data_IF_140065749414
#
_entry.id   IF_140065749414
#
_cell.length_a   1.000
_cell.length_b   1.000
_cell.length_c   1.000
_cell.angle_alpha   90.00
_cell.angle_beta   90.00
_cell.angle_gamma   90.00
#
_symmetry.space_group_name_H-M   'P 1'
#
loop_
_entity.id
_entity.type
_entity.pdbx_description
1 polymer ?
#
# COMPACT_ATOMS: atom_id res chain seq x y z
N UNK A 1 20.18 6.90 -4.28
CA UNK A 1 19.78 8.10 -3.19
C UNK A 1 18.36 7.50 -2.54
N UNK A 2 18.48 6.96 -1.40
CA UNK A 2 17.08 6.36 -0.90
C UNK A 2 16.52 7.66 0.04
N UNK A 3 15.39 7.60 -0.48
CA UNK A 3 14.89 8.80 -0.31
C UNK A 3 14.00 8.33 1.27
N UNK A 4 14.22 8.60 2.19
CA UNK A 4 13.79 8.49 3.54
C UNK A 4 12.07 8.70 3.54
N UNK A 5 11.11 8.25 3.36
CA UNK A 5 9.92 8.36 2.79
C UNK A 5 9.47 6.88 4.89
N UNK A 6 8.16 8.52 5.18
CA UNK A 6 7.74 7.46 6.62
C UNK A 6 7.17 6.07 6.24
N UNK A 7 7.79 5.44 7.20
CA UNK A 7 7.14 3.91 6.83
C UNK A 7 5.65 3.52 7.51
N UNK A 8 5.00 3.59 6.91
CA UNK A 8 3.67 3.16 7.88
C UNK A 8 3.35 1.68 7.41
N UNK A 9 2.78 1.12 8.38
CA UNK A 9 2.72 0.03 9.36
C UNK A 9 0.93 0.03 9.41
N UNK A 10 0.33 -0.77 8.75
CA UNK A 10 -1.03 -0.59 9.25
C UNK A 10 -1.86 -2.28 8.63
N UNK A 11 -2.20 -2.62 10.05
CA UNK A 11 -2.75 -4.10 9.81
C UNK A 11 -3.75 -4.31 8.45
N UNK A 12 -4.78 -3.26 8.63
CA UNK A 12 -5.27 -3.69 7.27
C UNK A 12 -5.21 -2.78 6.30
N UNK A 13 -4.85 -3.00 4.70
CA UNK A 13 -4.76 -2.27 4.08
C UNK A 13 -6.36 -2.45 2.95
N UNK A 14 -6.98 -0.92 3.20
CA UNK A 14 -8.14 -0.92 1.98
C UNK A 14 -7.94 -0.39 0.30
N UNK A 15 -7.06 -1.07 -0.13
CA UNK A 15 -6.69 -0.76 -2.00
C UNK A 15 -8.65 0.12 -2.31
N UNK A 16 -9.49 -0.47 -2.20
CA UNK A 16 -10.37 -0.18 -2.98
C UNK A 16 -11.31 1.27 -3.13
N UNK A 17 -10.59 2.07 -1.56
CA UNK A 17 -11.28 3.26 -1.09
C UNK A 17 -10.90 4.34 -2.04
N UNK A 18 -9.78 4.54 -3.04
CA UNK A 18 -9.35 5.93 -3.81
C UNK A 18 -9.45 4.87 -5.54
N UNK A 19 -9.75 3.77 -5.75
CA UNK A 19 -10.22 3.35 -6.73
C UNK A 19 -10.41 1.72 -6.93
N UNK A 20 -11.32 1.14 -8.00
CA UNK A 20 -11.83 0.00 -7.67
C UNK A 20 -10.70 -1.10 -8.08
N UNK A 21 -9.41 -1.21 -7.22
CA UNK A 21 -8.23 -1.93 -8.08
C UNK A 21 -8.33 -3.13 -8.37
N UNK A 22 -9.17 -3.99 -7.38
CA UNK A 22 -9.31 -5.10 -7.81
C UNK A 22 -10.36 -5.68 -9.31
N UNK A 23 -10.50 -4.94 -9.66
CA UNK A 23 -11.39 -4.84 -10.97
C UNK A 23 -10.54 -4.36 -12.27
N UNK A 24 -9.56 -3.35 -12.00
CA UNK A 24 -9.16 -2.92 -12.89
C UNK A 24 -7.30 -2.46 -12.98
N UNK A 25 -6.90 -2.48 -11.78
CA UNK A 25 -5.61 -2.93 -11.64
C UNK A 25 -4.72 -4.05 -10.84
N UNK A 26 -5.62 -5.06 -11.10
CA UNK A 26 -4.54 -6.52 -10.12
C UNK A 26 -3.57 -6.92 -10.44
N UNK A 27 -3.23 -6.61 -11.46
CA UNK A 27 -1.25 -7.25 -12.10
C UNK A 27 -0.43 -6.22 -11.58
N UNK A 28 -1.24 -4.73 -11.41
CA UNK A 28 0.07 -3.51 -10.34
C UNK A 28 -0.13 -4.07 -8.98
N UNK A 29 -1.29 -4.40 -8.57
CA UNK A 29 -1.10 -4.61 -6.76
C UNK A 29 -0.51 -5.79 -6.84
N UNK A 30 -0.54 -6.80 -7.59
CA UNK A 30 0.41 -8.40 -7.47
C UNK A 30 1.98 -8.00 -7.38
N UNK A 31 1.95 -6.95 -8.40
CA UNK A 31 3.56 -6.48 -8.59
C UNK A 31 3.99 -6.07 -7.24
N UNK A 32 2.95 -4.94 -6.91
CA UNK A 32 3.54 -3.80 -5.43
C UNK A 32 3.74 -5.02 -4.09
N UNK A 33 2.58 -6.16 -4.09
CA UNK A 33 2.82 -7.08 -3.10
C UNK A 33 4.49 -8.06 -3.19
N UNK A 34 4.51 -7.95 -4.18
CA UNK A 34 6.18 -8.60 -4.42
C UNK A 34 6.87 -7.88 -4.31
N UNK A 35 6.67 -6.66 -4.38
CA UNK A 35 7.62 -5.85 -3.91
C UNK A 35 7.82 -5.68 -2.62
N UNK A 36 6.76 -5.51 -2.03
CA UNK A 36 6.57 -5.25 -0.03
C UNK A 36 6.51 -4.21 0.30
N UNK A 37 5.81 -3.24 -0.84
CA UNK A 37 5.51 -1.76 -0.11
C UNK A 37 4.41 -1.02 -1.50
N UNK A 38 4.52 0.31 -1.19
CA UNK A 38 3.40 1.01 -2.22
C UNK A 38 3.78 2.63 -1.40
N UNK A 39 3.87 3.16 -2.15
CA UNK A 39 4.06 4.58 -1.90
C UNK A 39 2.49 5.89 -2.43
N UNK A 40 2.60 6.10 -1.12
CA UNK A 40 0.94 7.12 -1.43
C UNK A 40 0.98 8.29 -1.35
N UNK A 41 0.63 8.87 -1.89
CA UNK A 41 0.88 10.63 -1.60
C UNK A 41 -0.66 11.21 -0.98
N UNK A 42 -0.68 11.99 -0.55
CA UNK A 42 -1.54 12.93 0.40
C UNK A 42 -1.90 13.73 -0.58
N UNK A 43 -3.63 13.36 -0.60
CA UNK A 43 -4.27 14.15 -1.88
C UNK A 43 -4.55 15.61 -1.40
N UNK A 44 -4.47 16.26 -0.16
CA UNK A 44 -4.40 17.69 -0.05
C UNK A 44 -2.83 18.33 -0.17
N UNK A 45 -1.32 17.14 0.03
CA UNK A 45 -0.50 18.19 0.10
C UNK A 45 0.04 16.30 -0.67
N UNK A 46 0.69 17.17 -2.53
CA UNK A 46 1.12 15.97 -3.01
C UNK A 46 2.90 16.02 -2.96
N UNK A 47 3.10 17.08 -2.28
CA UNK A 47 4.78 16.30 -1.91
C UNK A 47 4.66 15.92 -0.37
N UNK A 48 3.65 15.68 0.35
CA UNK A 48 4.03 14.33 1.31
C UNK A 48 3.35 13.13 0.44
N UNK A 49 4.88 12.25 0.65
CA UNK A 49 4.40 11.03 0.26
C UNK A 49 4.94 10.05 1.46
N UNK A 50 3.91 9.37 1.25
CA UNK A 50 4.18 7.98 2.97
C UNK A 50 4.57 6.60 2.08
N UNK A 51 5.17 6.01 2.69
CA UNK A 51 5.81 4.45 2.08
C UNK A 51 5.05 3.62 2.74
N UNK A 52 3.89 2.85 2.82
CA UNK A 52 2.76 1.59 3.20
C UNK A 52 3.51 0.59 3.14
N UNK A 53 4.20 -0.37 4.02
CA UNK A 53 4.51 -1.57 3.82
C UNK A 53 3.31 -2.21 3.73
N UNK A 54 3.77 -3.47 2.56
CA UNK A 54 2.75 -4.87 2.03
C UNK A 54 3.46 -5.83 2.59
N UNK A 55 4.56 -5.98 3.37
CA UNK A 55 5.12 -7.19 4.08
C UNK A 55 3.98 -8.27 4.46
N UNK A 56 4.15 -9.22 4.86
CA UNK A 56 3.52 -10.41 5.94
C UNK A 56 3.57 -9.62 6.98
N UNK A 57 4.42 -9.65 7.86
CA UNK A 57 5.07 -9.11 9.27
C UNK A 57 3.72 -7.51 9.45
N UNK A 58 3.70 -6.91 8.34
CA UNK A 58 3.33 -5.30 8.82
C UNK A 58 2.07 -5.15 8.85
N UNK A 59 1.35 -6.19 8.23
CA UNK A 59 -0.19 -6.46 7.21
C UNK A 59 -0.69 -7.84 8.25
N UNK A 60 -2.12 -7.38 8.77
CA UNK A 60 -2.75 -8.38 9.21
C UNK A 60 -3.44 -9.60 8.36
N UNK A 61 -3.08 -11.00 8.09
CA UNK A 61 -4.04 -11.48 7.62
C UNK A 61 -5.15 -11.25 7.72
N UNK A 62 -6.76 -11.19 7.24
CA UNK A 62 -7.93 -11.28 7.50
C UNK A 62 -7.71 -13.06 7.20
N UNK A 63 -7.39 -13.47 8.41
CA UNK A 63 -7.95 -15.35 8.22
C UNK A 63 -9.20 -15.35 8.60
N UNK A 64 -9.91 -15.25 7.37
CA UNK A 64 -11.86 -15.10 7.47
C UNK A 64 -12.23 -16.10 6.91
N UNK A 65 -12.32 -17.51 7.57
CA UNK A 65 -13.30 -18.45 6.91
C UNK A 65 -14.08 -19.16 8.73
#
# INVERSE_FOLDING_TARGET
>A
MTINLPNVKSPIISCSRRTDIPAFLMDWVIEKIKIGYVDVVNPFNRKQISRVSLKPEDVKNLKKF
#
